data_IF_930985123327
#
_entry.id   IF_930985123327
#
_cell.length_a   1.000
_cell.length_b   1.000
_cell.length_c   1.000
_cell.angle_alpha   90.00
_cell.angle_beta   90.00
_cell.angle_gamma   90.00
#
_symmetry.space_group_name_H-M   'P 1'
#
loop_
_entity.id
_entity.type
_entity.pdbx_description
1 polymer ?
#
# COMPACT_ATOMS: atom_id res chain seq x y z
N UNK A 1 15.45 -8.72 -6.12
CA UNK A 1 13.98 -8.42 -5.32
C UNK A 1 12.76 -8.57 -6.01
N UNK A 2 11.82 -9.28 -5.37
CA UNK A 2 10.88 -9.98 -6.47
C UNK A 2 10.23 -9.43 -7.33
N UNK A 3 9.71 -7.93 -6.84
CA UNK A 3 9.42 -7.09 -8.43
C UNK A 3 9.70 -7.07 -9.28
N UNK A 4 11.05 -6.56 -9.25
CA UNK A 4 12.01 -6.26 -10.22
C UNK A 4 12.26 -7.42 -11.18
N UNK A 5 12.44 -8.21 -10.73
CA UNK A 5 12.86 -9.90 -11.31
C UNK A 5 11.47 -10.09 -11.72
N UNK A 6 10.00 -9.98 -11.45
CA UNK A 6 8.87 -9.47 -11.98
C UNK A 6 9.11 -8.96 -13.20
N UNK A 7 9.41 -7.85 -13.16
CA UNK A 7 8.92 -7.06 -13.92
C UNK A 7 10.11 -7.31 -15.43
N UNK A 8 11.42 -7.81 -14.96
CA UNK A 8 12.35 -8.12 -16.44
C UNK A 8 11.52 -9.60 -16.96
N UNK A 9 11.34 -10.20 -16.63
CA UNK A 9 10.36 -11.58 -16.65
C UNK A 9 9.13 -10.89 -17.62
N UNK A 10 8.13 -10.43 -17.14
CA UNK A 10 7.44 -10.33 -17.92
C UNK A 10 7.11 -9.23 -19.01
N UNK A 11 8.85 -8.21 -18.98
CA UNK A 11 9.02 -7.55 -19.91
C UNK A 11 9.25 -8.19 -21.20
N UNK A 12 9.59 -9.32 -21.39
CA UNK A 12 9.46 -10.21 -22.27
C UNK A 12 8.00 -10.67 -23.11
N UNK A 13 7.45 -10.25 -22.24
CA UNK A 13 6.13 -10.40 -23.27
C UNK A 13 5.24 -8.99 -23.45
N UNK A 14 4.35 -9.31 -24.32
CA UNK A 14 3.72 -8.75 -24.85
C UNK A 14 2.38 -8.18 -24.24
N UNK A 15 2.39 -8.19 -22.55
CA UNK A 15 1.11 -7.69 -21.44
C UNK A 15 1.79 -6.26 -21.47
N UNK A 16 0.32 -5.43 -20.99
CA UNK A 16 0.30 -4.84 -20.43
C UNK A 16 0.67 -4.62 -19.03
N UNK A 17 0.98 -3.71 -18.47
CA UNK A 17 1.49 -3.45 -17.71
C UNK A 17 0.17 -2.57 -16.51
N UNK A 18 -0.04 -1.16 -17.30
CA UNK A 18 -0.41 -0.31 -17.26
C UNK A 18 -1.49 0.40 -17.97
N UNK A 19 -3.02 0.34 -17.67
CA UNK A 19 -3.92 1.19 -18.35
C UNK A 19 -4.32 2.40 -17.09
N UNK A 20 -4.02 3.24 -18.45
CA UNK A 20 -4.56 5.05 -17.48
C UNK A 20 -5.08 5.46 -18.52
N UNK A 21 -6.44 6.06 -18.39
CA UNK A 21 -7.25 6.72 -19.57
C UNK A 21 -7.11 6.14 -20.89
N UNK A 22 -6.97 6.44 -21.72
CA UNK A 22 -6.09 6.20 -23.33
C UNK A 22 -4.42 5.35 -23.29
N UNK A 23 -4.07 5.25 -22.12
CA UNK A 23 -2.81 5.21 -22.44
C UNK A 23 -2.53 3.70 -21.92
N UNK A 24 -1.59 3.07 -22.70
CA UNK A 24 -1.34 1.52 -22.30
C UNK A 24 0.16 1.24 -22.26
N UNK A 25 0.51 1.08 -21.26
CA UNK A 25 2.04 0.58 -20.78
C UNK A 25 2.30 -0.57 -20.71
N UNK A 26 3.18 -1.57 -21.92
CA UNK A 26 3.68 -2.45 -21.43
C UNK A 26 4.24 -3.21 -20.20
N UNK A 27 4.64 -4.50 -20.01
CA UNK A 27 5.93 -4.42 -19.05
C UNK A 27 7.29 -4.30 -19.58
N UNK A 28 7.71 -4.40 -20.84
CA UNK A 28 8.52 -3.93 -21.86
C UNK A 28 8.82 -2.41 -21.50
N UNK A 29 8.12 -1.12 -21.73
CA UNK A 29 8.12 0.14 -21.55
C UNK A 29 7.98 0.32 -20.23
N UNK A 30 7.34 -0.34 -19.17
CA UNK A 30 7.26 -0.06 -17.99
C UNK A 30 9.10 -0.27 -17.31
N UNK A 31 9.37 -1.27 -17.38
CA UNK A 31 11.01 -1.89 -17.26
C UNK A 31 12.04 -1.27 -17.47
N UNK A 32 12.01 -0.50 -18.95
CA UNK A 32 12.55 -0.10 -19.84
C UNK A 32 12.75 1.67 -19.70
N UNK A 33 11.67 2.19 -18.78
CA UNK A 33 11.64 3.46 -18.50
C UNK A 33 11.81 3.29 -17.04
N UNK A 34 11.65 2.43 -16.33
CA UNK A 34 12.33 2.06 -14.86
C UNK A 34 14.24 2.04 -15.39
N UNK A 35 14.68 1.09 -16.08
CA UNK A 35 16.04 0.98 -16.40
C UNK A 35 16.39 2.61 -16.58
N UNK A 36 15.64 3.18 -17.42
CA UNK A 36 16.55 4.70 -17.97
C UNK A 36 16.48 5.73 -16.56
N UNK A 37 15.22 5.44 -15.88
CA UNK A 37 15.70 6.14 -14.86
C UNK A 37 16.45 5.86 -13.50
N UNK A 38 16.64 4.71 -13.62
CA UNK A 38 17.79 4.00 -12.59
C UNK A 38 19.54 4.41 -13.11
N UNK A 39 19.77 4.31 -14.70
CA UNK A 39 20.61 5.05 -15.17
C UNK A 39 21.09 6.64 -14.93
N UNK A 40 19.51 7.24 -14.89
CA UNK A 40 20.07 8.67 -14.56
C UNK A 40 20.12 8.80 -13.35
N UNK A 41 19.89 8.70 -12.13
CA UNK A 41 19.55 8.42 -11.02
C UNK A 41 21.25 7.98 -10.74
N UNK A 42 21.93 6.97 -11.17
CA UNK A 42 23.22 6.67 -11.10
C UNK A 42 24.03 7.83 -11.88
N UNK A 43 23.86 8.02 -12.53
CA UNK A 43 24.50 9.48 -13.36
C UNK A 43 24.80 10.45 -12.35
N UNK A 44 23.26 10.85 -12.21
CA UNK A 44 23.71 12.02 -12.20
C UNK A 44 23.96 12.88 -10.20
N UNK A 45 23.07 11.46 -9.50
CA UNK A 45 23.22 11.33 -8.21
C UNK A 45 24.05 10.95 -7.52
N UNK A 46 24.90 11.89 -6.22
CA UNK A 46 25.88 10.78 -5.31
C UNK A 46 25.52 9.41 -4.95
N UNK A 47 26.18 8.39 -4.73
CA UNK A 47 25.56 7.48 -4.04
C UNK A 47 25.52 8.01 -2.53
N UNK A 48 24.58 8.50 -1.85
CA UNK A 48 24.31 8.54 -0.81
C UNK A 48 22.95 7.93 -0.17
N UNK A 49 22.72 7.16 -0.83
CA UNK A 49 21.24 6.21 -0.31
C UNK A 49 19.94 7.46 -0.13
N UNK A 50 19.83 8.47 -0.56
CA UNK A 50 19.11 9.26 -0.04
C UNK A 50 17.57 9.32 -1.69
N UNK A 51 16.66 9.02 -0.71
CA UNK A 51 15.62 8.25 -1.24
C UNK A 51 15.17 9.80 -2.87
N UNK A 52 14.12 8.82 -3.32
CA UNK A 52 13.42 9.75 -4.93
C UNK A 52 11.92 10.19 -4.03
N UNK A 53 11.73 12.02 -3.84
CA UNK A 53 10.22 12.07 -4.03
C UNK A 53 9.81 12.22 -4.95
N UNK A 54 8.31 11.79 -5.49
CA UNK A 54 7.61 11.73 -6.68
C UNK A 54 6.30 12.15 -6.17
N UNK A 55 6.01 13.75 -6.47
CA UNK A 55 4.89 14.68 -6.32
C UNK A 55 3.83 14.34 -7.46
N UNK A 56 2.97 13.42 -7.75
CA UNK A 56 1.99 13.00 -8.67
C UNK A 56 1.31 12.71 -8.11
N UNK A 57 -0.26 12.44 -9.29
CA UNK A 57 -0.98 11.05 -8.74
C UNK A 57 -1.06 9.97 -9.05
N UNK A 58 -1.82 9.67 -10.31
CA UNK A 58 -1.41 8.58 -11.07
C UNK A 58 -1.34 8.42 -12.21
N UNK A 59 -0.03 9.32 -12.86
CA UNK A 59 0.47 9.76 -14.15
C UNK A 59 1.08 7.60 -14.33
N UNK A 60 1.20 7.09 -15.31
CA UNK A 60 1.59 5.85 -15.51
C UNK A 60 3.09 6.19 -15.44
N UNK A 61 3.33 7.32 -15.41
CA UNK A 61 5.49 7.44 -15.20
C UNK A 61 5.87 6.47 -13.67
N UNK A 62 4.68 7.33 -13.22
CA UNK A 62 5.33 7.35 -11.59
C UNK A 62 6.00 5.75 -11.08
N UNK A 63 5.16 4.98 -11.17
CA UNK A 63 5.75 3.33 -11.39
C UNK A 63 6.68 3.32 -11.90
N UNK A 64 7.19 3.86 -12.96
CA UNK A 64 8.53 3.52 -13.20
C UNK A 64 9.23 4.27 -12.86
N UNK A 65 9.26 5.83 -11.78
CA UNK A 65 10.37 6.37 -11.01
C UNK A 65 10.34 5.45 -9.83
N UNK A 66 9.03 4.79 -9.42
CA UNK A 66 9.64 3.55 -8.18
C UNK A 66 10.25 2.90 -8.12
N UNK A 67 10.01 1.97 -9.54
CA UNK A 67 11.27 1.11 -9.90
C UNK A 67 12.26 1.38 -10.27
N UNK A 68 12.48 2.42 -11.15
CA UNK A 68 13.61 3.00 -11.15
C UNK A 68 14.55 3.23 -10.35
N UNK A 69 14.27 3.41 -8.88
CA UNK A 69 14.70 4.40 -7.82
C UNK A 69 15.07 3.02 -6.99
N UNK A 70 14.19 1.67 -7.14
CA UNK A 70 15.07 0.88 -6.43
C UNK A 70 16.08 -0.37 -7.46
N UNK A 71 15.53 0.21 -8.58
CA UNK A 71 17.01 -0.49 -9.32
C UNK A 71 18.47 0.17 -9.08
N UNK A 72 17.99 1.39 -9.00
CA UNK A 72 19.07 2.28 -8.79
C UNK A 72 19.86 2.19 -6.73
N UNK A 73 19.36 1.29 -5.97
CA UNK A 73 19.80 1.41 -4.99
C UNK A 73 18.87 2.41 -3.81
N UNK A 74 17.80 2.99 -4.21
CA UNK A 74 17.29 3.74 -3.73
C UNK A 74 15.75 3.82 -3.37
N UNK A 75 15.37 4.06 -1.92
CA UNK A 75 13.96 4.45 -1.73
C UNK A 75 13.06 5.39 -2.41
N UNK A 76 11.97 5.28 -2.64
CA UNK A 76 11.27 6.56 -2.89
C UNK A 76 10.14 7.00 -2.03
N UNK A 77 9.76 7.87 -1.95
CA UNK A 77 8.61 8.81 -1.35
C UNK A 77 7.55 9.30 -2.54
N UNK A 78 6.39 8.60 -2.25
CA UNK A 78 5.16 8.72 -3.14
C UNK A 78 4.47 9.73 -2.26
N UNK A 79 4.35 10.79 -2.73
CA UNK A 79 3.29 12.21 -2.38
C UNK A 79 2.09 12.29 -3.06
N UNK A 80 0.72 12.44 -3.15
CA UNK A 80 -0.20 12.47 -3.45
C UNK A 80 -0.56 14.18 -3.54
N UNK A 81 -1.05 14.19 -5.18
CA UNK A 81 -1.29 15.92 -5.39
C UNK A 81 -2.65 16.19 -4.76
N UNK A 82 -3.25 15.45 -4.49
CA UNK A 82 -4.55 15.71 -2.82
C UNK A 82 -4.17 16.11 -2.42
N UNK A 83 -2.58 16.06 -1.67
CA UNK A 83 -2.68 16.64 -0.32
C UNK A 83 -1.73 18.10 -0.87
N UNK A 84 -2.35 19.13 0.04
CA UNK A 84 -1.86 20.70 0.52
C UNK A 84 -0.30 20.49 -0.26
N UNK A 85 -0.03 21.43 -1.01
CA UNK A 85 1.18 21.81 -1.11
C UNK A 85 2.00 21.99 -0.21
N UNK A 86 2.02 22.44 1.00
CA UNK A 86 2.78 22.70 2.52
C UNK A 86 2.38 21.50 3.17
N UNK A 87 2.00 20.39 2.85
CA UNK A 87 2.10 19.49 3.50
C UNK A 87 3.17 18.83 2.57
N UNK A 88 3.23 18.95 1.26
CA UNK A 88 4.55 18.56 0.58
C UNK A 88 5.90 18.54 0.71
N UNK A 89 5.49 20.20 1.03
CA UNK A 89 6.73 21.26 1.75
C UNK A 89 7.17 20.37 3.01
N UNK A 90 6.00 19.80 3.70
CA UNK A 90 6.92 19.72 4.89
C UNK A 90 7.60 17.94 4.85
N UNK A 91 7.13 17.15 3.75
CA UNK A 91 7.70 16.07 3.43
C UNK A 91 8.93 16.03 3.18
N UNK A 92 9.18 16.69 1.72
CA UNK A 92 10.37 17.59 1.29
C UNK A 92 11.16 17.90 2.45
N UNK A 93 11.01 18.96 3.20
CA UNK A 93 11.78 19.26 4.48
C UNK A 93 12.49 17.90 5.60
N UNK A 94 11.50 17.33 5.86
CA UNK A 94 12.06 16.09 6.82
C UNK A 94 12.60 14.80 5.97
N UNK A 95 12.27 14.77 4.75
CA UNK A 95 12.51 13.78 4.00
C UNK A 95 14.41 13.75 3.35
N UNK A 96 14.50 15.04 2.88
CA UNK A 96 15.47 15.81 2.51
C UNK A 96 16.11 14.72 1.34
N UNK A 97 15.19 14.26 -0.32
CA UNK A 97 15.17 13.90 -1.10
C UNK A 97 16.42 13.79 -1.86
N UNK A 98 17.25 12.98 -2.85
CA UNK A 98 17.87 13.33 -3.66
C UNK A 98 17.27 13.93 -4.70
N UNK A 99 16.58 13.45 -5.09
CA UNK A 99 15.76 14.11 -6.35
C UNK A 99 14.27 14.41 -6.19
N UNK A 100 13.36 15.24 -6.67
CA UNK A 100 12.13 15.30 -6.46
C UNK A 100 11.56 15.32 -8.05
N UNK A 101 10.55 14.44 -8.43
CA UNK A 101 9.80 14.68 -9.88
C UNK A 101 8.80 14.87 -9.51
N UNK A 102 8.00 16.10 -9.63
CA UNK A 102 7.28 17.34 -9.52
C UNK A 102 6.31 17.11 -10.75
N UNK A 103 5.29 16.43 -10.59
CA UNK A 103 4.80 16.31 -11.76
C UNK A 103 3.14 17.40 -11.77
N UNK A 104 3.22 17.95 -10.92
CA UNK A 104 2.05 18.80 -10.71
C UNK A 104 2.52 20.40 -10.69
N UNK A 105 3.93 20.25 -11.15
CA UNK A 105 4.42 22.06 -11.45
C UNK A 105 4.12 22.90 -9.93
N UNK A 106 4.49 22.67 -8.50
CA UNK A 106 4.01 23.06 -7.47
C UNK A 106 4.79 24.09 -7.27
N UNK A 107 5.81 24.19 -8.15
CA UNK A 107 7.11 25.33 -6.96
C UNK A 107 7.76 24.80 -6.21
N UNK A 108 7.82 23.50 -5.71
CA UNK A 108 8.45 23.13 -4.79
C UNK A 108 9.95 23.12 -5.68
N UNK A 109 11.37 22.99 -4.07
CA UNK A 109 12.33 22.87 -5.09
C UNK A 109 13.22 21.72 -4.15
N UNK A 110 14.00 21.16 -4.63
CA UNK A 110 14.93 20.09 -4.00
C UNK A 110 16.16 20.19 -4.65
N UNK A 111 17.41 19.61 -4.01
CA UNK A 111 18.82 20.04 -5.08
C UNK A 111 18.34 19.29 -6.79
N UNK A 112 18.10 18.70 -6.93
CA UNK A 112 17.47 18.48 -8.13
C UNK A 112 15.96 17.93 -8.22
N UNK A 113 15.16 18.93 -8.83
CA UNK A 113 13.83 18.90 -9.40
C UNK A 113 13.61 18.81 -10.81
N UNK A 114 12.58 17.49 -11.11
CA UNK A 114 12.38 17.26 -12.38
C UNK A 114 10.91 17.66 -12.54
N UNK A 115 10.91 18.14 -13.54
CA UNK A 115 9.27 18.92 -14.21
C UNK A 115 8.76 17.44 -15.42
N UNK A 116 8.03 17.38 -15.84
CA UNK A 116 7.20 16.38 -16.35
C UNK A 116 7.97 16.57 -17.84
N UNK A 117 8.49 17.42 -18.38
CA UNK A 117 8.85 17.10 -19.60
C UNK A 117 10.17 16.69 -19.34
N UNK A 118 11.23 17.40 -17.91
CA UNK A 118 12.45 16.31 -17.56
C UNK A 118 12.28 15.19 -17.86
N UNK A 119 11.35 14.63 -16.94
CA UNK A 119 10.62 13.34 -16.97
C UNK A 119 10.82 12.49 -17.74
N UNK A 120 9.85 13.07 -19.04
CA UNK A 120 9.38 12.54 -20.42
C UNK A 120 10.64 11.97 -21.49
N UNK A 121 11.63 13.67 -21.12
CA UNK A 121 12.89 13.00 -22.20
C UNK A 121 13.74 11.99 -21.26
N UNK A 122 13.93 11.87 -20.20
CA UNK A 122 14.56 10.81 -19.16
C UNK A 122 14.15 9.11 -20.05
N UNK A 123 12.75 9.05 -19.43
CA UNK A 123 12.52 8.22 -19.99
C UNK A 123 11.95 7.39 -21.14
N UNK A 124 11.90 8.47 -22.51
CA UNK A 124 12.39 8.02 -23.67
C UNK A 124 14.05 7.45 -23.70
N UNK A 125 14.66 7.78 -22.73
CA UNK A 125 16.35 7.98 -23.25
C UNK A 125 16.33 5.97 -23.52
N UNK A 126 17.32 5.64 -24.08
CA UNK A 126 17.54 4.17 -24.19
C UNK A 126 18.68 4.04 -22.97
N UNK A 127 18.34 2.82 -22.09
CA UNK A 127 19.12 2.57 -21.37
C UNK A 127 19.63 1.16 -21.15
N UNK A 128 20.84 0.55 -20.60
CA UNK A 128 20.76 -0.82 -20.63
C UNK A 128 20.45 -1.27 -19.62
N UNK A 129 20.04 -2.73 -19.17
CA UNK A 129 18.88 -2.88 -18.18
C UNK A 129 19.85 -2.57 -16.41
N UNK A 130 19.62 -2.22 -15.57
CA UNK A 130 19.97 -1.71 -14.49
C UNK A 130 20.68 -3.19 -13.69
N UNK A 131 22.14 -3.25 -13.41
CA UNK A 131 22.48 -4.47 -13.21
C UNK A 131 21.75 -4.95 -11.38
N UNK A 132 21.50 -6.11 -11.14
CA UNK A 132 21.18 -6.47 -10.25
C UNK A 132 21.86 -6.41 -8.73
N UNK A 133 23.26 -6.57 -9.00
CA UNK A 133 23.86 -5.83 -7.72
C UNK A 133 23.83 -4.01 -7.23
N UNK A 134 23.25 -3.29 -8.22
CA UNK A 134 23.04 -1.96 -7.77
C UNK A 134 21.58 -2.15 -7.34
N UNK A 135 20.48 -3.11 -7.45
CA UNK A 135 19.30 -2.83 -6.62
C UNK A 135 19.60 -2.64 -5.09
N UNK A 136 18.02 -2.08 -4.73
CA UNK A 136 17.75 -2.11 -3.65
C UNK A 136 17.80 -3.45 -2.73
N UNK A 137 18.74 -3.19 -1.67
CA UNK A 137 19.20 -4.57 -0.60
C UNK A 137 17.76 -4.91 0.61
N UNK A 138 17.74 -6.13 1.07
CA UNK A 138 16.47 -6.39 2.12
C UNK A 138 16.80 -4.89 3.26
N UNK A 139 17.95 -4.93 3.31
CA UNK A 139 18.15 -4.06 4.64
C UNK A 139 17.91 -2.09 4.31
N UNK A 140 17.96 -2.19 3.27
CA UNK A 140 17.49 -0.39 2.29
C UNK A 140 15.90 -0.29 2.79
N UNK A 141 16.08 0.87 2.72
CA UNK A 141 14.41 1.62 3.17
C UNK A 141 13.88 1.32 1.45
N UNK A 142 12.57 0.53 1.18
CA UNK A 142 12.37 0.92 -0.16
C UNK A 142 11.06 1.45 -0.43
N UNK A 143 10.41 2.11 0.44
CA UNK A 143 9.96 3.54 0.63
C UNK A 143 9.80 3.99 2.11
N UNK A 144 9.38 5.13 1.50
CA UNK A 144 8.76 5.64 2.68
C UNK A 144 7.05 6.51 2.82
N UNK A 145 6.30 6.02 3.65
CA UNK A 145 5.31 6.96 3.71
C UNK A 145 4.63 8.01 4.67
N UNK A 146 4.20 8.97 4.48
CA UNK A 146 4.03 9.82 5.49
C UNK A 146 2.65 10.13 5.83
N UNK A 147 2.03 9.53 7.15
CA UNK A 147 0.85 9.18 7.95
C UNK A 147 0.87 10.72 8.69
N UNK A 148 -0.56 11.09 9.42
CA UNK A 148 -0.85 11.97 10.41
C UNK A 148 -0.41 11.60 11.31
N UNK A 149 0.28 12.48 12.09
CA UNK A 149 0.98 12.54 13.35
C UNK A 149 0.27 12.92 14.53
N UNK A 150 0.01 12.86 15.84
CA UNK A 150 -0.46 13.64 17.03
C UNK A 150 -0.16 14.74 16.99
N UNK A 151 1.03 15.57 16.51
CA UNK A 151 1.55 16.75 17.02
C UNK A 151 0.96 17.51 15.34
N UNK A 152 0.00 17.05 14.46
CA UNK A 152 0.25 18.12 12.97
C UNK A 152 1.71 17.79 12.35
N UNK A 153 2.48 17.01 12.48
CA UNK A 153 4.03 16.84 11.91
C UNK A 153 3.35 15.31 11.03
N UNK A 154 3.61 15.44 9.75
CA UNK A 154 3.32 13.92 9.39
C UNK A 154 4.95 13.04 9.74
N UNK A 155 4.70 11.75 9.95
CA UNK A 155 5.83 10.74 10.12
C UNK A 155 5.43 9.90 9.04
N UNK A 156 6.96 9.82 8.69
CA UNK A 156 7.76 8.96 7.69
C UNK A 156 7.88 7.30 8.25
N UNK A 157 6.84 6.35 7.97
CA UNK A 157 7.03 5.24 7.81
C UNK A 157 7.91 4.72 7.27
N UNK A 158 9.55 3.91 7.85
CA UNK A 158 10.34 3.37 6.76
C UNK A 158 9.89 1.73 6.39
N UNK A 159 9.91 1.69 5.04
CA UNK A 159 9.60 0.33 5.04
C UNK A 159 10.72 -0.40 3.87
N UNK A 160 11.38 -1.31 4.49
CA UNK A 160 12.63 -1.78 3.77
C UNK A 160 11.89 -2.79 2.70
N UNK A 161 13.54 -3.13 2.00
CA UNK A 161 12.90 -4.46 0.84
C UNK A 161 12.75 -5.80 1.22
N UNK A 162 13.23 -5.80 2.62
CA UNK A 162 12.93 -6.88 3.38
C UNK A 162 11.80 -7.14 3.93
N UNK A 163 11.15 -6.21 4.74
CA UNK A 163 9.61 -5.75 4.94
C UNK A 163 9.09 -5.97 3.85
N UNK A 164 8.76 -5.96 2.26
CA UNK A 164 8.06 -6.05 1.62
C UNK A 164 8.31 -7.41 1.07
N UNK A 165 9.59 -8.66 1.38
CA UNK A 165 9.43 -9.82 0.68
C UNK A 165 8.67 -10.18 2.06
N UNK A 166 9.02 -9.87 3.29
CA UNK A 166 8.01 -10.85 4.53
C UNK A 166 6.37 -10.62 4.12
N UNK A 167 5.95 -9.09 3.75
CA UNK A 167 4.44 -9.17 2.98
C UNK A 167 4.00 -9.92 2.31
N UNK A 168 5.07 -9.76 0.97
CA UNK A 168 4.71 -11.08 -0.24
C UNK A 168 4.54 -12.26 0.70
N UNK A 169 5.47 -12.69 1.29
CA UNK A 169 5.03 -14.18 1.60
C UNK A 169 4.13 -14.22 2.56
N UNK A 170 3.42 -13.52 3.52
CA UNK A 170 2.32 -13.37 4.37
C UNK A 170 1.19 -13.26 3.41
N UNK A 171 1.02 -12.24 2.06
CA UNK A 171 -0.47 -12.48 1.43
C UNK A 171 -0.37 -13.63 0.59
N UNK A 172 0.38 -14.54 0.07
CA UNK A 172 0.27 -15.18 -1.00
C UNK A 172 -0.48 -16.09 -1.25
N UNK A 173 -1.10 -16.59 -0.17
CA UNK A 173 -2.08 -17.20 0.36
C UNK A 173 -3.44 -17.12 -0.66
N UNK A 174 -3.58 -15.97 -0.44
CA UNK A 174 -4.35 -14.70 -0.95
C UNK A 174 -4.58 -14.19 -1.96
N UNK A 175 -3.30 -14.11 -2.39
CA UNK A 175 -3.04 -13.80 -4.43
C UNK A 175 -2.98 -15.06 -4.73
N UNK A 176 -2.61 -16.28 -4.23
CA UNK A 176 -2.37 -17.20 -5.51
C UNK A 176 -3.55 -17.85 -5.76
N UNK A 177 -4.95 -17.14 -5.58
CA UNK A 177 -6.08 -17.50 -6.30
C UNK A 177 -5.89 -16.73 -7.46
N UNK A 178 -5.73 -15.84 -7.59
CA UNK A 178 -5.64 -14.75 -9.07
C UNK A 178 -4.70 -15.37 -10.21
N UNK A 179 -5.27 -15.18 -11.43
CA UNK A 179 -4.63 -15.50 -12.39
C UNK A 179 -3.16 -14.79 -12.43
N UNK A 180 -2.61 -15.06 -13.35
CA UNK A 180 -1.20 -14.90 -13.66
C UNK A 180 -1.54 -14.09 -14.97
N UNK A 181 -1.50 -12.76 -15.30
CA UNK A 181 -1.76 -11.85 -16.29
C UNK A 181 -3.30 -11.66 -16.34
N UNK A 182 -4.30 -11.41 -15.21
CA UNK A 182 -5.42 -10.86 -15.26
C UNK A 182 -5.09 -9.39 -15.08
N UNK A 183 -6.59 -8.63 -14.62
CA UNK A 183 -6.92 -7.24 -14.49
C UNK A 183 -6.93 -7.27 -12.68
N UNK A 184 -5.87 -5.53 -12.34
CA UNK A 184 -6.55 -5.71 -11.29
C UNK A 184 -6.82 -3.84 -11.41
N UNK A 185 -7.78 -3.58 -10.41
CA UNK A 185 -8.03 -1.91 -10.03
C UNK A 185 -7.68 -1.47 -8.76
N UNK A 186 -6.32 -0.27 -9.89
CA UNK A 186 -5.57 0.49 -9.26
C UNK A 186 -6.39 1.62 -9.09
N UNK A 187 -7.18 1.62 -7.60
CA UNK A 187 -7.75 2.91 -7.35
C UNK A 187 -7.21 3.19 -6.50
N UNK A 188 -5.97 2.72 -5.50
CA UNK A 188 -5.77 3.60 -3.90
C UNK A 188 -4.75 4.50 -4.50
N UNK A 189 -4.41 5.43 -3.62
CA UNK A 189 -3.18 6.36 -4.09
C UNK A 189 -1.97 6.15 -3.26
N UNK A 190 -0.89 6.06 -4.29
CA UNK A 190 0.57 5.91 -4.19
C UNK A 190 0.95 6.14 -2.81
N UNK A 191 0.50 7.06 -1.91
CA UNK A 191 0.42 7.52 -0.57
C UNK A 191 0.23 6.58 0.26
N UNK A 192 -0.88 5.80 -0.14
CA UNK A 192 -1.48 4.74 0.86
C UNK A 192 -1.02 3.63 0.34
N UNK A 193 -0.18 2.99 1.79
CA UNK A 193 0.12 1.86 2.06
C UNK A 193 -0.73 0.17 0.94
N UNK A 194 -1.95 0.39 0.99
CA UNK A 194 -2.63 -0.55 0.64
C UNK A 194 -2.55 -0.63 -1.21
N UNK A 195 -2.10 0.73 -1.47
CA UNK A 195 -1.17 0.83 -2.94
C UNK A 195 -0.26 -0.84 -3.49
N UNK A 196 0.32 -1.26 -2.40
CA UNK A 196 1.21 -1.99 -2.03
C UNK A 196 0.80 -3.17 -2.88
N UNK A 197 -0.39 -3.47 -2.58
CA UNK A 197 -1.09 -4.82 -3.19
C UNK A 197 -1.42 -4.15 -4.75
N UNK A 198 -1.24 -3.16 -5.68
CA UNK A 198 -1.34 -3.22 -6.72
C UNK A 198 0.17 -3.40 -7.25
N UNK A 199 0.83 -2.30 -7.03
CA UNK A 199 2.20 -2.09 -7.29
C UNK A 199 3.16 -3.55 -7.33
N UNK A 200 3.23 -4.51 -5.97
CA UNK A 200 3.52 -5.17 -5.61
C UNK A 200 3.29 -6.77 -6.05
N UNK A 201 2.00 -6.78 -5.70
CA UNK A 201 1.79 -8.19 -5.84
C UNK A 201 0.75 -8.42 -7.50
N UNK A 202 0.17 -7.49 -7.84
CA UNK A 202 -0.92 -7.30 -8.94
C UNK A 202 0.65 -7.56 -10.27
N UNK A 203 1.46 -6.56 -10.44
CA UNK A 203 2.68 -6.43 -10.81
C UNK A 203 3.24 -7.48 -11.14
N UNK A 204 3.81 -8.37 -10.02
CA UNK A 204 4.32 -9.43 -9.91
C UNK A 204 3.98 -10.78 -10.18
N UNK A 205 2.50 -10.69 -10.80
CA UNK A 205 1.80 -11.73 -11.20
C UNK A 205 1.68 -11.63 -12.70
N UNK A 206 2.10 -10.12 -13.31
CA UNK A 206 1.92 -9.98 -14.66
C UNK A 206 0.99 -9.51 -14.80
N UNK A 207 0.03 -9.63 -13.70
CA UNK A 207 -1.55 -8.75 -14.43
C UNK A 207 -1.40 -6.64 -14.54
N UNK A 208 -2.17 -6.63 -15.30
CA UNK A 208 -2.61 -4.83 -16.17
C UNK A 208 -3.52 -4.31 -14.93
N UNK A 209 -3.12 -3.52 -14.09
CA UNK A 209 -3.70 -2.12 -13.61
C UNK A 209 -4.35 -1.39 -14.54
N UNK A 210 -5.69 -1.11 -14.04
CA UNK A 210 -6.49 -0.72 -14.96
C UNK A 210 -6.48 0.77 -13.44
N UNK A 211 -6.23 1.68 -14.03
CA UNK A 211 -6.13 2.72 -12.98
C UNK A 211 -6.82 4.14 -13.21
N UNK A 212 -7.80 3.84 -11.97
CA UNK A 212 -8.55 4.92 -12.01
C UNK A 212 -8.31 5.94 -10.61
N UNK A 213 -8.39 7.40 -11.46
CA UNK A 213 -7.63 8.72 -10.47
C UNK A 213 -9.23 9.02 -9.92
N UNK A 214 -8.49 10.10 -9.07
CA UNK A 214 -9.80 11.09 -8.54
C UNK A 214 -10.87 11.45 -9.19
N UNK A 215 -10.70 12.34 -10.19
CA UNK A 215 -11.92 12.59 -11.39
C UNK A 215 -12.83 10.83 -11.81
N UNK A 216 -12.14 9.84 -12.13
CA UNK A 216 -12.48 8.77 -12.30
C UNK A 216 -13.43 8.15 -11.13
N UNK A 217 -13.19 8.05 -9.75
CA UNK A 217 -13.61 7.64 -8.75
C UNK A 217 -14.79 8.48 -8.22
N UNK A 218 -14.89 9.64 -8.67
CA UNK A 218 -15.92 11.07 -8.41
C UNK A 218 -16.49 10.99 -9.23
N UNK A 219 -16.84 10.05 -10.49
CA UNK A 219 -17.97 10.06 -11.15
C UNK A 219 -18.50 8.43 -10.89
N UNK A 220 -19.75 8.31 -10.82
CA UNK A 220 -20.10 6.94 -10.54
C UNK A 220 -20.44 6.14 -12.24
N UNK A 221 -20.78 7.13 -13.15
CA UNK A 221 -20.77 7.20 -14.87
C UNK A 221 -19.12 6.60 -15.38
N UNK A 222 -18.23 7.24 -14.77
CA UNK A 222 -16.70 6.96 -15.18
C UNK A 222 -16.20 5.69 -14.59
N UNK A 223 -16.47 5.41 -13.03
CA UNK A 223 -16.41 4.01 -12.47
C UNK A 223 -16.94 3.14 -12.80
N UNK A 224 -18.01 2.96 -13.61
CA UNK A 224 -18.40 2.10 -13.83
C UNK A 224 -18.45 1.89 -15.42
N UNK A 225 -17.72 2.27 -16.06
CA UNK A 225 -17.16 2.30 -17.37
C UNK A 225 -16.10 1.60 -17.31
N UNK A 226 -15.40 1.94 -16.49
CA UNK A 226 -14.02 1.64 -16.30
C UNK A 226 -13.93 -0.14 -15.71
N UNK A 227 -15.65 -0.01 -14.70
CA UNK A 227 -15.64 -1.43 -14.05
C UNK A 227 -15.69 -2.48 -15.40
N UNK A 228 -16.79 -1.96 -16.50
CA UNK A 228 -16.72 -2.88 -17.72
C UNK A 228 -16.06 -3.24 -18.11
N UNK A 229 -15.04 -2.68 -18.60
CA UNK A 229 -13.88 -2.38 -19.68
C UNK A 229 -12.88 -3.44 -19.01
N UNK A 230 -12.55 -2.94 -17.39
CA UNK A 230 -12.13 -3.50 -16.69
C UNK A 230 -11.85 -4.64 -16.61
N UNK A 231 -12.84 -5.34 -16.20
CA UNK A 231 -13.48 -6.64 -15.39
C UNK A 231 -12.22 -7.49 -14.77
N UNK A 232 -11.99 -6.99 -13.38
CA UNK A 232 -11.14 -7.04 -12.64
C UNK A 232 -11.25 -8.36 -12.22
N UNK A 233 -9.91 -8.85 -11.98
CA UNK A 233 -9.94 -10.52 -11.27
C UNK A 233 -9.96 -10.04 -9.80
N UNK A 234 -9.38 -9.18 -9.70
CA UNK A 234 -9.77 -9.03 -8.02
C UNK A 234 -10.28 -7.59 -7.20
N UNK A 235 -10.54 -7.26 -6.19
CA UNK A 235 -11.10 -5.88 -5.77
C UNK A 235 -10.34 -5.79 -4.41
N UNK A 236 -9.33 -5.01 -4.56
CA UNK A 236 -8.64 -4.65 -3.24
C UNK A 236 -8.89 -3.19 -2.93
N UNK A 237 -9.73 -2.90 -1.59
CA UNK A 237 -9.97 -1.44 -1.74
C UNK A 237 -10.46 -1.23 -0.18
N UNK A 238 -10.10 0.24 0.51
CA UNK A 238 -10.95 0.23 1.66
C UNK A 238 -12.33 -0.33 1.40
N UNK A 239 -13.18 -0.40 2.57
CA UNK A 239 -14.88 -0.52 2.51
C UNK A 239 -15.63 0.46 2.02
N UNK A 240 -14.95 1.59 2.34
CA UNK A 240 -16.00 2.88 1.57
C UNK A 240 -16.22 2.81 0.32
N UNK A 241 -14.93 2.60 -0.84
CA UNK A 241 -15.33 2.38 -2.12
C UNK A 241 -16.51 0.84 -2.40
N UNK A 242 -16.01 0.05 -2.14
CA UNK A 242 -17.49 -0.85 -2.14
C UNK A 242 -18.36 0.03 -1.48
N UNK A 243 -18.87 0.71 -0.18
CA UNK A 243 -20.08 0.71 0.36
C UNK A 243 -20.60 1.82 -1.57
N UNK A 244 -19.60 2.60 -1.55
CA UNK A 244 -20.38 3.60 -3.13
C UNK A 244 -21.00 2.77 -3.66
N UNK A 245 -20.37 1.76 -3.99
CA UNK A 245 -20.37 1.08 -5.34
C UNK A 245 -21.84 0.17 -5.31
N UNK A 246 -22.41 -0.27 -4.11
CA UNK A 246 -23.11 -0.95 -3.79
C UNK A 246 -24.61 -0.61 -3.73
N UNK A 247 -24.86 0.78 -3.77
CA UNK A 247 -25.38 1.89 -3.67
C UNK A 247 -26.09 2.00 -5.52
N UNK A 248 -25.67 1.29 -6.34
CA UNK A 248 -26.17 0.69 -7.42
C UNK A 248 -26.54 -0.49 -7.81
N UNK A 249 -27.58 -1.18 -8.34
CA UNK A 249 -27.98 -2.07 -8.54
C UNK A 249 -27.17 -3.43 -9.61
N UNK A 250 -26.35 -2.27 -10.51
CA UNK A 250 -25.51 -3.10 -11.49
C UNK A 250 -23.97 -3.31 -10.89
N UNK A 251 -23.75 -2.60 -9.29
CA UNK A 251 -22.56 -3.61 -8.75
C UNK A 251 -22.86 -5.03 -8.46
N UNK A 252 -22.30 -5.99 -9.14
CA UNK A 252 -23.15 -7.57 -9.19
C UNK A 252 -22.00 -8.25 -10.36
N UNK A 253 -22.29 -9.50 -10.15
CA UNK A 253 -21.17 -10.57 -10.65
C UNK A 253 -21.51 -10.23 -12.19
N UNK A 254 -22.34 -9.74 -12.78
CA UNK A 254 -22.82 -9.68 -13.96
C UNK A 254 -21.96 -8.34 -15.11
N UNK A 255 -21.94 -6.97 -13.33
CA UNK A 255 -20.54 -6.37 -14.36
C UNK A 255 -19.30 -7.07 -13.76
N UNK A 256 -18.54 -7.85 -12.91
CA UNK A 256 -17.63 -8.22 -12.02
C UNK A 256 -17.85 -9.69 -12.88
N UNK A 257 -17.49 -9.98 -13.88
CA UNK A 257 -17.53 -11.71 -13.98
C UNK A 257 -16.14 -12.50 -13.65
N UNK A 258 -15.62 -12.16 -13.69
CA UNK A 258 -14.15 -12.12 -13.22
C UNK A 258 -13.68 -12.56 -12.08
N UNK A 259 -14.02 -11.39 -10.74
CA UNK A 259 -13.94 -11.43 -9.49
C UNK A 259 -13.59 -12.42 -9.40
N UNK A 260 -12.28 -12.64 -8.71
CA UNK A 260 -12.18 -13.88 -7.76
C UNK A 260 -12.29 -13.61 -5.90
N UNK A 261 -11.98 -12.66 -5.86
CA UNK A 261 -12.22 -12.10 -4.34
C UNK A 261 -12.49 -10.95 -3.98
N UNK A 262 -12.81 -10.38 -3.07
CA UNK A 262 -13.02 -9.20 -2.27
C UNK A 262 -11.88 -9.40 -1.32
N UNK A 263 -11.15 -8.16 -1.30
CA UNK A 263 -9.87 -7.89 -0.12
C UNK A 263 -10.08 -6.45 0.30
N UNK A 264 -10.46 -6.74 1.57
CA UNK A 264 -10.79 -5.27 2.31
C UNK A 264 -9.50 -5.12 3.72
N UNK A 265 -8.89 -3.73 3.62
CA UNK A 265 -8.01 -3.05 4.67
C UNK A 265 -8.41 -1.59 4.72
N UNK A 266 -7.90 -1.00 5.96
CA UNK A 266 -7.73 -0.08 5.96
C UNK A 266 -8.76 0.83 7.14
N UNK A 267 -10.11 0.41 6.78
CA UNK A 267 -11.32 0.59 7.54
C UNK A 267 -11.84 -0.57 8.28
N UNK A 268 -13.32 -0.35 9.22
CA UNK A 268 -13.87 -1.16 9.57
C UNK A 268 -14.85 -1.91 7.96
N UNK A 269 -14.92 -2.83 8.20
CA UNK A 269 -15.57 -4.15 7.17
C UNK A 269 -16.96 -3.85 7.67
N UNK A 270 -18.29 -3.88 7.42
CA UNK A 270 -19.29 -3.82 7.94
C UNK A 270 -19.61 -5.32 7.50
N UNK A 271 -20.96 -5.78 8.64
CA UNK A 271 -21.45 -6.69 7.91
C UNK A 271 -22.32 -6.98 7.09
N UNK A 272 -22.94 -5.81 7.22
CA UNK A 272 -24.19 -5.38 6.25
C UNK A 272 -23.34 -5.06 4.69
N UNK A 273 -22.05 -4.57 4.82
CA UNK A 273 -21.20 -4.57 2.97
C UNK A 273 -21.12 -5.87 2.61
N UNK A 274 -19.96 -6.74 3.91
CA UNK A 274 -20.19 -8.17 3.46
C UNK A 274 -21.37 -9.31 3.11
N UNK A 275 -22.31 -9.19 4.01
CA UNK A 275 -23.12 -9.41 3.91
C UNK A 275 -23.68 -9.08 1.94
N UNK A 276 -23.76 -7.92 1.92
CA UNK A 276 -24.44 -7.69 0.41
C UNK A 276 -23.33 -8.08 -0.68
N UNK A 277 -22.13 -8.12 -0.38
CA UNK A 277 -21.33 -8.46 -1.62
C UNK A 277 -21.55 -9.92 -1.83
N UNK A 278 -21.65 -10.84 -0.50
CA UNK A 278 -21.87 -12.68 -0.72
C UNK A 278 -23.12 -12.49 -1.48
N UNK A 279 -24.03 -11.70 -1.49
CA UNK A 279 -25.26 -11.99 -1.84
C UNK A 279 -25.13 -11.45 -2.91
N UNK A 280 -24.45 -10.69 -3.72
CA UNK A 280 -24.75 -9.95 -5.58
C UNK A 280 -23.74 -10.90 -6.15
N UNK A 281 -22.65 -11.49 -5.43
CA UNK A 281 -21.27 -12.28 -6.13
C UNK A 281 -21.10 -13.45 -5.13
N UNK A 282 -21.98 -14.40 -5.53
CA UNK A 282 -22.51 -15.57 -4.86
C UNK A 282 -20.77 -16.79 -5.33
N UNK A 283 -20.21 -17.15 -4.41
CA UNK A 283 -18.96 -17.96 -4.57
C UNK A 283 -18.11 -17.03 -4.41
N UNK A 284 -17.69 -15.73 -4.42
CA UNK A 284 -16.57 -14.79 -4.50
C UNK A 284 -16.63 -14.70 -3.20
N UNK A 285 -15.51 -15.04 -2.50
CA UNK A 285 -15.00 -14.51 -0.85
C UNK A 285 -14.67 -13.20 -0.99
N UNK A 286 -15.15 -13.13 0.50
CA UNK A 286 -14.91 -11.23 0.78
C UNK A 286 -14.28 -11.73 1.41
N UNK A 287 -12.79 -10.86 1.87
CA UNK A 287 -11.52 -11.38 3.08
C UNK A 287 -11.68 -9.74 4.10
N UNK A 288 -11.65 -9.90 5.40
CA UNK A 288 -11.41 -8.43 5.71
C UNK A 288 -9.75 -8.91 6.12
N UNK A 289 -9.13 -7.65 5.80
CA UNK A 289 -7.56 -7.88 6.71
C UNK A 289 -7.42 -7.07 7.17
N UNK A 290 -6.23 -6.73 8.18
CA UNK A 290 -5.75 -5.82 9.16
C UNK A 290 -4.13 -5.46 9.15
N UNK A 291 -3.75 -4.49 8.86
CA UNK A 291 -2.49 -3.97 9.08
C UNK A 291 -2.01 -2.59 9.57
N UNK A 292 -1.70 -2.00 10.27
CA UNK A 292 -0.67 -0.75 10.29
C UNK A 292 0.41 -0.71 9.42
N UNK A 293 0.51 0.88 9.01
CA UNK A 293 1.82 1.28 7.76
C UNK A 293 2.86 0.49 8.59
N UNK A 294 3.34 0.56 9.17
CA UNK A 294 4.36 0.58 10.60
C UNK A 294 4.50 -0.98 10.41
N UNK A 295 3.55 -2.14 9.75
CA UNK A 295 4.34 -3.58 9.70
C UNK A 295 3.68 -3.81 8.73
N UNK A 296 3.77 -3.04 7.43
CA UNK A 296 4.00 -3.00 5.97
C UNK A 296 2.51 -3.95 5.38
N UNK A 297 1.66 -2.89 5.35
CA UNK A 297 0.18 -3.04 5.01
C UNK A 297 -0.82 -4.56 5.46
N UNK A 298 -0.23 -5.37 5.53
CA UNK A 298 -1.50 -6.27 6.31
C UNK A 298 -0.64 -7.16 6.96
N UNK A 299 -0.90 -7.73 8.28
CA UNK A 299 -0.41 -8.96 8.55
C UNK A 299 -1.32 -10.00 9.02
N UNK A 300 -2.66 -9.93 9.08
CA UNK A 300 -3.57 -10.58 9.21
C UNK A 300 -4.98 -10.27 8.79
N UNK A 301 -5.43 -11.33 8.28
CA UNK A 301 -6.79 -11.72 7.47
C UNK A 301 -7.65 -12.92 7.41
N UNK A 302 -9.04 -13.07 7.27
CA UNK A 302 -10.01 -13.92 7.32
C UNK A 302 -10.85 -13.80 6.09
N UNK A 303 -11.60 -14.90 5.79
CA UNK A 303 -12.70 -15.25 4.95
C UNK A 303 -13.88 -14.81 5.88
N UNK A 304 -14.68 -14.09 5.09
CA UNK A 304 -15.68 -13.92 6.04
C UNK A 304 -17.16 -14.99 5.34
N UNK A 305 -17.79 -15.91 6.47
CA UNK A 305 -18.70 -16.90 6.37
C UNK A 305 -19.38 -16.39 7.25
N UNK A 306 -20.84 -16.83 6.66
CA UNK A 306 -22.07 -16.39 6.72
C UNK A 306 -22.06 -16.88 8.58
N UNK A 307 -22.05 -18.14 9.25
CA UNK A 307 -21.89 -18.17 11.09
C UNK A 307 -20.94 -16.91 11.37
N UNK A 308 -19.87 -15.85 10.57
CA UNK A 308 -19.67 -14.65 11.78
C UNK A 308 -20.19 -13.29 11.28
N UNK A 309 -21.35 -13.14 10.06
CA UNK A 309 -22.60 -12.43 9.60
C UNK A 309 -23.52 -12.59 11.24
N UNK A 310 -23.83 -13.95 11.29
CA UNK A 310 -25.18 -14.09 12.00
C UNK A 310 -24.46 -13.91 13.78
N UNK A 311 -23.77 -13.76 13.73
CA UNK A 311 -22.60 -14.29 15.37
C UNK A 311 -23.20 -12.41 15.99
N UNK A 312 -23.47 -12.57 17.38
CA UNK A 312 -23.27 -11.26 17.52
C UNK A 312 -22.33 -10.57 17.61
N UNK A 313 -21.28 -10.95 17.79
CA UNK A 313 -19.67 -10.11 17.82
C UNK A 313 -19.01 -9.64 16.25
N UNK A 314 -18.41 -8.10 16.27
CA UNK A 314 -17.66 -7.34 15.04
C UNK A 314 -16.95 -9.01 14.28
N UNK A 315 -17.09 -8.27 12.67
CA UNK A 315 -16.30 -9.04 12.05
C UNK A 315 -14.89 -9.15 12.80
N UNK A 316 -14.33 -10.69 12.46
CA UNK A 316 -12.42 -10.08 13.11
C UNK A 316 -12.09 -10.22 11.56
N UNK A 317 -10.76 -9.58 12.21
CA UNK A 317 -10.08 -9.06 11.58
C UNK A 317 -9.00 -10.33 11.18
N UNK A 318 -9.01 -11.31 11.34
CA UNK A 318 -8.50 -12.86 11.51
C UNK A 318 -7.46 -13.23 11.80
N UNK A 319 -6.67 -14.14 10.97
CA UNK A 319 -5.28 -14.66 12.17
C UNK A 319 -4.20 -13.95 11.26
N UNK A 320 -2.94 -14.04 12.62
CA UNK A 320 -1.69 -13.60 12.02
C UNK A 320 -1.04 -14.65 10.80
N UNK A 321 -0.84 -13.23 9.75
CA UNK A 321 0.28 -14.38 8.50
C UNK A 321 1.21 -15.52 9.67
N UNK A 322 1.48 -16.45 8.74
CA UNK A 322 2.73 -17.15 9.09
C UNK A 322 4.05 -16.78 9.92
N UNK A 323 4.23 -15.78 9.52
CA UNK A 323 5.18 -14.99 9.35
C UNK A 323 5.28 -13.60 10.60
N UNK A 324 3.86 -14.03 11.04
CA UNK A 324 3.72 -12.66 11.87
C UNK A 324 3.37 -13.26 13.34
N UNK A 325 3.62 -12.94 14.34
CA UNK A 325 3.58 -12.93 15.85
C UNK A 325 2.65 -12.04 16.33
N UNK A 326 1.08 -12.33 16.95
CA UNK A 326 0.25 -11.41 17.33
C UNK A 326 0.39 -11.66 18.57
N UNK A 327 0.16 -10.37 19.85
CA UNK A 327 0.05 -10.90 21.55
C UNK A 327 -0.35 -9.72 21.40
N UNK A 328 -1.62 -10.24 22.52
CA UNK A 328 -2.26 -9.06 23.23
C UNK A 328 -2.19 -8.93 24.61
N UNK A 329 -1.99 -7.66 24.57
CA UNK A 329 -1.08 -7.18 26.03
C UNK A 329 -1.72 -6.24 27.20
N UNK A 330 -1.17 -6.03 28.05
CA UNK A 330 -1.53 -4.86 29.12
C UNK A 330 -0.37 -3.87 28.47
N UNK A 331 -1.36 -3.03 29.44
CA UNK A 331 -0.61 -1.95 29.86
C UNK A 331 1.24 -1.73 29.65
N UNK A 332 1.60 -2.44 30.61
CA UNK A 332 3.14 -3.03 30.84
C UNK A 332 4.07 -4.09 30.05
N UNK A 333 3.08 -4.49 28.82
CA UNK A 333 3.44 -5.19 27.58
C UNK A 333 3.42 -6.87 27.51
N UNK A 334 2.28 -6.93 29.17
CA UNK A 334 2.70 -8.47 29.33
C UNK A 334 1.36 -9.27 28.65
N UNK A 335 1.43 -10.14 27.97
CA UNK A 335 0.84 -11.12 27.47
C UNK A 335 -0.57 -11.36 28.03
N UNK A 336 -1.54 -11.45 27.89
CA UNK A 336 -3.47 -11.09 28.31
C UNK A 336 -3.46 -12.85 27.95
N UNK A 337 -4.35 -13.14 28.83
CA UNK A 337 -5.21 -14.16 28.32
C UNK A 337 -5.87 -14.22 27.09
N UNK A 338 -6.60 -15.56 26.48
CA UNK A 338 -7.04 -15.93 25.30
C UNK A 338 -8.62 -15.30 25.54
N UNK A 339 -9.43 -13.90 25.18
CA UNK A 339 -10.50 -13.31 24.83
C UNK A 339 -10.39 -12.06 26.43
N UNK A 340 -9.38 -12.14 26.61
CA UNK A 340 -9.01 -10.68 27.47
C UNK A 340 -8.69 -9.09 26.13
N UNK A 341 -9.17 -8.21 26.32
CA UNK A 341 -9.14 -6.93 25.85
C UNK A 341 -7.83 -6.36 26.22
N UNK A 342 -6.75 -6.24 25.28
CA UNK A 342 -5.38 -5.52 25.45
C UNK A 342 -5.52 -4.87 24.05
N UNK A 343 -3.89 -4.12 23.78
CA UNK A 343 -3.35 -3.68 22.78
C UNK A 343 -2.75 -4.74 22.11
N UNK A 344 -3.08 -4.85 20.94
CA UNK A 344 -2.34 -5.53 20.10
C UNK A 344 -1.08 -5.07 19.88
N UNK A 345 -0.01 -5.90 19.60
CA UNK A 345 1.42 -6.19 19.57
C UNK A 345 2.03 -7.27 18.27
N UNK A 346 2.78 -6.66 17.28
CA UNK A 346 2.67 -7.32 16.08
C UNK A 346 4.21 -7.44 16.33
N UNK A 347 4.70 -8.66 16.34
CA UNK A 347 6.10 -8.98 16.17
C UNK A 347 6.14 -9.68 14.62
N UNK A 348 7.77 -9.47 14.07
CA UNK A 348 7.77 -9.83 12.75
C UNK A 348 8.31 -9.61 11.98
N UNK A 349 9.13 -10.09 10.62
CA UNK A 349 9.84 -9.51 9.57
C UNK A 349 9.37 -7.96 8.85
N UNK A 350 7.89 -8.37 8.88
CA UNK A 350 7.27 -7.22 8.36
C UNK A 350 6.90 -6.29 9.02
N UNK A 351 7.86 -5.71 10.16
CA UNK A 351 7.56 -4.89 11.03
C UNK A 351 8.61 -3.78 10.24
N UNK A 352 8.55 -2.62 10.58
CA UNK A 352 9.29 -1.40 9.84
C UNK A 352 10.42 -1.32 11.34
N UNK A 353 11.32 -0.23 10.63
CA UNK A 353 12.68 -0.40 11.44
C UNK A 353 12.50 0.81 12.18
N UNK A 354 11.35 1.47 11.78
CA UNK A 354 10.58 3.01 12.49
C UNK A 354 10.06 4.06 11.85
N UNK A 355 10.25 4.98 12.61
CA UNK A 355 9.54 6.31 11.85
C UNK A 355 11.28 7.00 11.20
N UNK A 356 11.33 7.31 10.24
CA UNK A 356 12.17 8.70 9.75
C UNK A 356 12.41 9.90 10.86
N UNK A 357 14.05 10.51 11.50
CA UNK A 357 14.33 10.60 12.41
C UNK A 357 13.40 11.52 13.77
N UNK A 358 12.40 10.34 14.41
CA UNK A 358 11.54 10.30 15.17
C UNK A 358 12.33 9.29 16.58
N UNK A 359 13.79 9.16 16.65
CA UNK A 359 14.20 8.66 17.78
C UNK A 359 13.18 8.24 19.79
N UNK A 360 12.97 9.14 19.53
CA UNK A 360 11.92 8.98 20.88
C UNK A 360 10.63 8.20 20.66
N UNK A 361 9.75 8.85 19.84
CA UNK A 361 8.85 7.95 19.05
C UNK A 361 9.02 6.48 18.89
N UNK A 362 10.11 6.32 18.31
CA UNK A 362 11.13 4.97 18.04
C UNK A 362 10.66 4.30 19.29
N UNK A 363 11.62 4.77 20.12
CA UNK A 363 11.78 4.20 21.30
C UNK A 363 10.66 3.64 21.70
N UNK A 364 9.44 4.62 22.25
CA UNK A 364 8.47 3.77 22.69
C UNK A 364 7.79 3.12 22.00
N UNK A 365 7.31 3.01 20.17
CA UNK A 365 6.61 2.74 19.91
C UNK A 365 6.90 0.97 19.18
N UNK A 366 8.30 1.59 18.99
CA UNK A 366 9.56 -0.16 18.51
C UNK A 366 10.10 -0.82 19.53
N UNK A 367 10.12 -2.37 20.14
CA UNK A 367 11.08 -3.00 20.54
C UNK A 367 11.60 -4.55 19.59
N UNK A 368 12.56 -4.94 20.18
CA UNK A 368 12.92 -6.33 19.73
C UNK A 368 12.91 -7.48 20.90
N UNK A 369 11.89 -8.11 20.04
CA UNK A 369 12.21 -9.30 21.43
C UNK A 369 13.64 -10.05 21.55
N UNK A 370 13.66 -11.05 22.45
CA UNK A 370 15.34 -11.79 22.12
C UNK A 370 15.97 -12.00 21.40
N UNK A 371 14.81 -12.71 20.85
CA UNK A 371 15.32 -13.18 19.39
C UNK A 371 15.42 -12.38 17.99
N UNK A 372 15.31 -11.03 18.77
CA UNK A 372 16.00 -9.96 17.29
C UNK A 372 15.07 -9.55 16.75
N UNK A 373 13.90 -10.16 16.89
CA UNK A 373 12.29 -9.70 16.16
C UNK A 373 12.32 -8.35 16.18
N UNK A 374 11.61 -7.86 15.21
CA UNK A 374 11.34 -6.14 15.81
C UNK A 374 9.58 -6.60 16.18
N UNK A 375 9.24 -5.76 16.84
CA UNK A 375 8.02 -5.54 17.22
C UNK A 375 7.31 -3.96 17.26
N UNK A 376 6.21 -3.87 17.53
CA UNK A 376 5.70 -3.09 16.80
C UNK A 376 4.16 -2.70 18.28
N UNK A 377 4.02 -1.36 18.89
CA UNK A 377 3.28 -1.28 19.74
C UNK A 377 2.07 -0.69 18.95
N UNK A 378 0.84 -1.09 18.67
CA UNK A 378 -0.25 -0.41 17.52
C UNK A 378 -0.89 0.78 18.47
N UNK A 379 -1.24 0.54 19.13
CA UNK A 379 -2.26 1.43 19.85
C UNK A 379 -3.68 1.06 19.36
N UNK A 380 -3.89 -0.20 18.86
CA UNK A 380 -5.10 -0.61 18.93
C UNK A 380 -5.95 -1.93 19.39
N UNK A 381 -6.67 -1.38 20.34
CA UNK A 381 -7.94 -1.86 21.19
C UNK A 381 -7.92 -3.24 20.31
N UNK A 382 -7.78 -4.57 20.69
CA UNK A 382 -7.89 -5.95 20.52
C UNK A 382 -8.21 -6.85 21.36
N UNK A 383 -8.97 -8.38 20.78
CA UNK A 383 -8.90 -9.70 21.58
C UNK A 383 -8.61 -10.37 20.95
N UNK A 384 -8.15 -11.52 21.26
CA UNK A 384 -7.97 -13.05 20.42
C UNK A 384 -8.65 -13.86 20.87
N UNK A 385 -9.53 -14.94 20.32
CA UNK A 385 -10.45 -16.04 20.65
C UNK A 385 -9.87 -17.05 19.95
N UNK A 386 -9.21 -18.20 20.16
CA UNK A 386 -8.94 -19.50 19.71
C UNK A 386 -8.03 -18.96 18.65
N UNK A 387 -7.03 -17.62 18.30
CA UNK A 387 -5.97 -17.59 17.14
C UNK A 387 -6.64 -16.50 16.60
N UNK A 388 -8.45 -16.39 16.76
CA UNK A 388 -8.70 -14.90 15.72
C UNK A 388 -8.75 -13.70 16.33
N UNK A 389 -8.17 -12.85 15.48
CA UNK A 389 -8.05 -11.36 16.30
C UNK A 389 -9.45 -10.81 15.97
N UNK A 390 -9.85 -9.48 16.58
CA UNK A 390 -10.88 -8.83 16.74
C UNK A 390 -10.35 -7.89 17.19
N UNK A 391 -10.84 -6.59 15.95
CA UNK A 391 -10.24 -5.32 16.49
C UNK A 391 -11.51 -4.35 17.36
N UNK A 392 -11.64 -3.73 18.45
CA UNK A 392 -11.86 -3.17 19.32
C UNK A 392 -12.27 -1.75 19.22
N UNK A 393 -11.39 -1.27 18.79
CA UNK A 393 -11.13 0.33 18.59
C UNK A 393 -9.64 0.74 18.84
N UNK A 394 -9.32 2.24 19.09
CA UNK A 394 -8.05 2.44 19.38
C UNK A 394 -7.96 3.09 21.02
N UNK A 395 -6.63 2.79 21.23
CA UNK A 395 -6.54 3.20 23.12
C UNK A 395 -5.96 4.92 22.66
N UNK A 396 -6.42 5.28 21.82
CA UNK A 396 -6.16 6.96 21.34
C UNK A 396 -7.01 7.23 20.43
N UNK A 397 -6.81 8.91 20.47
CA UNK A 397 -7.98 9.77 19.78
C UNK A 397 -8.00 9.63 18.07
N UNK A 398 -7.07 8.62 17.61
CA UNK A 398 -6.97 8.22 15.83
C UNK A 398 -8.02 7.80 15.41
N UNK A 399 -8.48 8.02 14.48
CA UNK A 399 -9.60 7.43 13.49
C UNK A 399 -9.26 7.14 12.22
N UNK A 400 -9.97 6.52 11.22
CA UNK A 400 -9.32 6.30 9.45
C UNK A 400 -11.28 6.36 9.09
N UNK A 401 -11.13 7.65 8.24
CA UNK A 401 -11.66 8.40 7.57
C UNK A 401 -11.99 8.14 5.70
N UNK A 402 -12.61 7.62 5.28
CA UNK A 402 -12.17 7.26 3.45
C UNK A 402 -10.75 7.04 3.38
N UNK A 403 -10.54 6.25 4.41
CA UNK A 403 -8.81 5.44 4.28
C UNK A 403 -7.77 6.65 4.59
N UNK A 404 -8.33 7.70 4.82
CA UNK A 404 -7.25 8.25 5.40
C UNK A 404 -7.09 8.31 7.43
N UNK A 405 -5.38 7.94 7.40
CA UNK A 405 -6.04 7.80 9.05
C UNK A 405 -5.48 10.00 9.65
N UNK A 406 -6.58 10.11 10.41
CA UNK A 406 -6.81 11.22 11.04
C UNK A 406 -6.47 11.05 12.92
N UNK A 407 -5.78 12.57 12.87
CA UNK A 407 -6.05 12.18 14.79
C UNK A 407 -6.89 13.15 15.11
N UNK A 408 -7.88 13.01 15.91
CA UNK A 408 -9.01 14.05 16.05
C UNK A 408 -8.03 15.08 16.99
N UNK A 409 -7.11 14.94 17.83
CA UNK A 409 -6.53 16.36 18.18
C UNK A 409 -5.40 17.21 16.99
N UNK A 410 -5.62 16.75 16.11
CA UNK A 410 -5.32 17.46 15.46
C UNK A 410 -6.66 18.39 14.35
N UNK A 411 -7.31 17.82 14.49
CA UNK A 411 -9.01 18.36 14.00
C UNK A 411 -9.38 19.15 14.92
N UNK A 412 -8.94 19.23 16.48
CA UNK A 412 -9.13 20.07 17.40
C UNK A 412 -8.60 21.25 17.56
N UNK A 413 -7.64 21.56 16.99
CA UNK A 413 -6.24 22.19 17.47
C UNK A 413 -6.19 23.03 15.97
N UNK A 414 -6.86 22.94 14.99
CA UNK A 414 -7.11 23.53 13.67
C UNK A 414 -8.83 24.23 13.75
#
# INVERSE_FOLDING_TARGET
MFILEALEHYAETDRIAIRYHDEKVSFSALNRMADAFAAYLRRTLPSDGRPVMIYGHKQSAIPACMFGALKAGRGYIPVDTTYPTDRAAQILRDAQPSVLVDLRASGLSAEHTLCEEDLAQILAQPALPAPHSGWIRPEQTAYLLFTSGSTGTPKGVQITAGNLAAFHAGVKPWFARLPEGGAFLNEISYSFDVSVCALYEALSRGMTLWTADRQTLESPQALFQLLREARPDAWVSTPSLAEFCIHSEQFCAELLPRVRQFLFCGEVLTKKLAAELLRRFPGVPVVNAYGPTETTVLVTGTEITQAMLDADAPLPIGRPFENVQAIIADEQGRALLDGEPGELLVIGEAVSPGYLGRSELNKALFFRTEGGLRGYRTGDLCRMEDGILYYLGRLDGQIKLNGFRVELEDVENN
#
